data_IF_480935118558
#
_entry.id   IF_480935118558
#
_cell.length_a   1.000
_cell.length_b   1.000
_cell.length_c   1.000
_cell.angle_alpha   90.00
_cell.angle_beta   90.00
_cell.angle_gamma   90.00
#
_symmetry.space_group_name_H-M   'P 1'
#
loop_
_entity.id
_entity.type
_entity.pdbx_description
1 polymer ?
#
# COMPACT_ATOMS: atom_id res chain seq x y z
N UNK A 1 40.40 -23.90 8.08
CA UNK A 1 39.19 -22.90 7.87
C UNK A 1 38.17 -24.00 7.40
N UNK A 2 37.36 -24.06 8.38
CA UNK A 2 35.98 -25.21 8.16
C UNK A 2 34.93 -23.64 7.33
N UNK A 3 34.56 -24.31 6.40
CA UNK A 3 33.58 -23.78 5.61
C UNK A 3 31.87 -24.46 6.49
N UNK A 4 31.17 -23.65 7.26
CA UNK A 4 30.18 -24.01 7.36
C UNK A 4 29.16 -23.98 6.67
N UNK A 5 28.73 -25.13 5.78
CA UNK A 5 27.57 -25.09 5.27
C UNK A 5 26.31 -25.28 6.10
N UNK A 6 25.41 -24.02 6.14
CA UNK A 6 24.43 -23.73 6.60
C UNK A 6 23.36 -24.13 5.82
N UNK A 7 23.00 -25.71 5.77
CA UNK A 7 22.23 -25.65 5.37
C UNK A 7 20.17 -25.32 5.70
N UNK A 8 19.72 -24.54 4.48
CA UNK A 8 18.62 -23.72 4.51
C UNK A 8 17.74 -25.16 4.99
N UNK A 9 16.69 -24.78 6.04
CA UNK A 9 15.76 -25.64 6.03
C UNK A 9 14.52 -25.49 5.55
N UNK A 10 13.58 -25.91 4.99
CA UNK A 10 12.15 -25.87 4.51
C UNK A 10 11.58 -25.16 5.61
N UNK A 11 11.53 -24.65 6.64
CA UNK A 11 11.32 -23.84 7.99
C UNK A 11 11.69 -22.56 7.19
N UNK A 12 13.02 -22.40 7.16
CA UNK A 12 13.83 -21.10 6.50
C UNK A 12 13.12 -20.35 5.11
N UNK A 13 12.61 -21.34 4.83
CA UNK A 13 11.82 -21.24 2.76
C UNK A 13 10.60 -20.84 3.28
N UNK A 14 9.86 -21.16 4.16
CA UNK A 14 8.52 -20.78 4.13
C UNK A 14 8.60 -19.57 4.99
N UNK A 15 9.41 -19.21 5.91
CA UNK A 15 9.58 -18.07 6.69
C UNK A 15 9.72 -16.88 5.58
N UNK A 16 11.23 -17.16 4.51
CA UNK A 16 11.12 -16.06 3.94
C UNK A 16 10.20 -16.42 2.38
N UNK A 17 9.28 -17.33 2.66
CA UNK A 17 7.75 -16.55 1.54
C UNK A 17 6.89 -15.99 2.14
N UNK A 18 6.48 -16.40 3.58
CA UNK A 18 5.44 -15.90 4.31
C UNK A 18 5.97 -14.14 5.01
N UNK A 19 7.01 -13.93 4.69
CA UNK A 19 8.03 -12.73 4.81
C UNK A 19 7.64 -12.12 3.76
N UNK A 20 8.45 -12.62 1.86
CA UNK A 20 7.94 -11.52 1.34
C UNK A 20 6.18 -11.41 0.94
N UNK A 21 5.44 -12.30 1.03
CA UNK A 21 4.05 -12.22 0.95
C UNK A 21 3.51 -11.37 2.11
N UNK A 22 3.71 -10.85 2.90
CA UNK A 22 3.64 -9.79 3.95
C UNK A 22 3.64 -8.78 3.44
N UNK A 23 4.94 -8.56 3.10
CA UNK A 23 5.87 -7.64 3.11
C UNK A 23 5.00 -6.77 1.40
N UNK A 24 4.44 -7.59 0.35
CA UNK A 24 3.93 -7.15 -0.76
C UNK A 24 2.51 -6.59 0.08
N UNK A 25 1.96 -7.55 0.75
CA UNK A 25 0.40 -7.35 1.01
C UNK A 25 0.51 -5.90 2.09
N UNK A 26 1.54 -5.32 2.40
CA UNK A 26 1.52 -4.19 2.93
C UNK A 26 1.54 -3.41 2.12
N UNK A 27 2.60 -3.65 0.72
CA UNK A 27 2.38 -2.08 -0.02
C UNK A 27 1.31 -2.47 -0.82
N UNK A 28 0.13 -3.19 -0.86
CA UNK A 28 -1.04 -3.18 -1.91
C UNK A 28 -1.99 -2.64 -0.46
N UNK A 29 -2.01 -2.21 0.83
CA UNK A 29 -2.21 -2.40 2.12
C UNK A 29 -2.81 -0.94 1.89
N UNK A 30 -1.33 -0.22 1.59
CA UNK A 30 -1.15 1.24 1.53
C UNK A 30 -1.97 2.01 0.75
N UNK A 31 -1.94 1.38 -1.02
CA UNK A 31 -2.62 1.80 -1.84
C UNK A 31 -3.75 1.77 -1.91
N UNK A 32 -4.84 0.75 -1.31
CA UNK A 32 -6.21 0.50 -0.78
C UNK A 32 -6.81 1.67 0.43
N UNK A 33 -5.66 2.00 0.88
CA UNK A 33 -5.98 2.68 2.66
C UNK A 33 -6.11 4.69 2.03
N UNK A 34 -5.39 4.61 0.82
CA UNK A 34 -5.54 5.66 0.72
C UNK A 34 -6.20 5.77 -0.29
N UNK A 35 -6.45 5.15 -1.81
CA UNK A 35 -7.63 5.05 -2.58
C UNK A 35 -9.47 5.24 -1.36
N UNK A 36 -9.20 4.86 -0.94
CA UNK A 36 -10.78 4.77 0.17
C UNK A 36 -10.73 6.23 0.50
N UNK A 37 -9.64 6.59 1.50
CA UNK A 37 -9.19 7.98 1.90
C UNK A 37 -9.88 9.07 0.96
N UNK A 38 -9.27 9.06 0.13
CA UNK A 38 -9.74 9.76 -1.34
C UNK A 38 -10.88 9.78 -1.80
N UNK A 39 -11.35 8.48 -1.57
CA UNK A 39 -13.05 8.29 -1.74
C UNK A 39 -14.45 9.28 -0.92
N UNK A 40 -13.46 8.70 0.17
CA UNK A 40 -14.74 9.17 1.67
C UNK A 40 -13.85 10.33 2.23
N UNK A 41 -12.92 10.83 2.38
CA UNK A 41 -12.20 11.83 3.12
C UNK A 41 -11.83 13.37 2.54
N UNK A 42 -10.80 12.89 1.44
CA UNK A 42 -10.13 13.86 1.07
C UNK A 42 -10.91 15.28 0.59
N UNK A 43 -11.67 14.56 -0.19
CA UNK A 43 -12.43 15.87 -0.83
C UNK A 43 -12.91 16.88 -0.17
N UNK A 44 -13.26 16.76 1.37
CA UNK A 44 -13.68 17.75 2.00
C UNK A 44 -12.82 18.42 2.78
N UNK A 45 -11.37 17.57 3.15
CA UNK A 45 -10.06 18.43 3.76
C UNK A 45 -9.46 19.05 2.81
N UNK A 46 -9.46 18.66 1.80
CA UNK A 46 -8.44 19.37 0.61
C UNK A 46 -9.24 19.96 -0.58
N UNK A 47 -10.54 19.79 -1.01
CA UNK A 47 -11.40 20.44 -1.71
C UNK A 47 -11.85 21.19 -1.25
N UNK A 48 -12.23 22.02 0.03
CA UNK A 48 -13.65 22.52 0.53
C UNK A 48 -14.45 23.47 -0.35
N UNK A 49 -13.85 24.58 -0.79
CA UNK A 49 -14.51 25.54 -1.75
C UNK A 49 -15.52 25.00 -2.95
N UNK A 50 -15.06 23.92 -3.19
CA UNK A 50 -15.19 23.08 -4.29
C UNK A 50 -16.94 22.38 -4.52
N UNK A 51 -17.74 22.78 -5.48
CA UNK A 51 -18.77 21.40 -5.45
C UNK A 51 -18.44 20.06 -4.95
N UNK A 52 -19.50 19.42 -4.32
CA UNK A 52 -19.25 18.06 -3.91
C UNK A 52 -18.74 17.01 -4.42
N UNK A 53 -19.46 17.47 -6.39
CA UNK A 53 -18.84 16.58 -7.48
C UNK A 53 -17.18 16.62 -7.50
N UNK A 54 -16.83 17.81 -7.78
CA UNK A 54 -15.69 18.27 -8.41
C UNK A 54 -14.48 18.01 -7.02
N UNK A 55 -14.64 18.09 -5.83
CA UNK A 55 -14.02 17.92 -4.93
C UNK A 55 -13.70 16.51 -4.76
N UNK A 56 -14.53 15.53 -4.83
CA UNK A 56 -14.42 14.17 -5.20
C UNK A 56 -13.46 13.75 -6.37
N UNK A 57 -13.88 14.35 -7.83
CA UNK A 57 -12.87 13.95 -8.96
C UNK A 57 -11.15 14.55 -8.69
N UNK A 58 -11.52 15.90 -8.33
CA UNK A 58 -10.14 16.29 -7.47
C UNK A 58 -9.44 15.54 -6.67
N UNK A 59 -10.15 14.85 -5.74
CA UNK A 59 -9.35 13.80 -4.84
C UNK A 59 -9.10 12.76 -4.98
N UNK A 60 -9.85 11.85 -6.32
CA UNK A 60 -9.30 10.89 -6.99
C UNK A 60 -8.61 11.34 -7.99
N UNK A 61 -8.36 12.46 -8.58
CA UNK A 61 -7.28 12.84 -9.67
C UNK A 61 -6.04 12.62 -8.98
N UNK A 62 -5.81 13.98 -7.71
CA UNK A 62 -4.94 13.61 -6.92
C UNK A 62 -4.51 12.42 -6.50
N UNK A 63 -5.15 11.25 -6.30
CA UNK A 63 -4.75 10.36 -5.72
C UNK A 63 -4.13 9.20 -7.59
N UNK A 64 -5.11 9.18 -8.13
CA UNK A 64 -4.16 8.72 -9.47
C UNK A 64 -3.42 9.51 -9.98
N UNK A 65 -2.95 10.53 -9.65
CA UNK A 65 -1.38 11.44 -10.28
C UNK A 65 -0.49 10.71 -8.95
N UNK A 66 -0.55 10.93 -7.78
CA UNK A 66 0.49 10.22 -6.81
C UNK A 66 0.71 8.87 -6.72
N UNK A 67 -0.04 7.85 -6.96
CA UNK A 67 0.28 6.64 -7.30
C UNK A 67 0.51 6.21 -8.68
#
# INVERSE_FOLDING_TARGET
MTTVKNERTTSDLIRAAVSGWLGTALEFMDFQLYSLGAALVFHEIFFPEQSAAMALILAMGTYGAGY
#
